data_IF_871221407413
#
_entry.id   IF_871221407413
#
_cell.length_a   1.000
_cell.length_b   1.000
_cell.length_c   1.000
_cell.angle_alpha   90.00
_cell.angle_beta   90.00
_cell.angle_gamma   90.00
#
_symmetry.space_group_name_H-M   'P 1'
#
loop_
_entity.id
_entity.type
_entity.pdbx_description
1 polymer ?
#
# COMPACT_ATOMS: atom_id res chain seq x y z
N UNK A 1 46.45 3.76 82.81
CA UNK A 1 47.31 3.71 81.65
C UNK A 1 47.86 1.98 80.84
N UNK A 2 47.09 2.45 79.97
CA UNK A 2 47.58 0.86 79.22
C UNK A 2 47.37 1.41 77.76
N UNK A 3 48.15 1.76 76.73
CA UNK A 3 48.53 2.00 75.50
C UNK A 3 48.54 0.36 74.70
N UNK A 4 47.31 0.21 73.79
CA UNK A 4 47.27 -0.46 72.75
C UNK A 4 47.48 -0.30 71.52
N UNK A 5 48.67 -0.95 71.05
CA UNK A 5 48.97 -0.07 69.41
C UNK A 5 47.89 -1.50 68.72
N UNK A 6 47.41 -1.12 67.86
CA UNK A 6 46.82 -1.81 66.93
C UNK A 6 47.59 -1.55 65.72
N UNK A 7 47.85 -2.86 64.82
CA UNK A 7 48.49 -3.14 63.54
C UNK A 7 48.07 -2.91 62.62
N UNK A 8 48.33 -2.16 61.15
CA UNK A 8 47.43 -1.72 60.18
C UNK A 8 47.57 -3.30 59.07
N UNK A 9 46.28 -4.07 58.97
CA UNK A 9 46.41 -4.88 57.53
C UNK A 9 46.66 -4.51 56.58
N UNK A 10 47.71 -5.07 55.42
CA UNK A 10 48.13 -4.83 54.73
C UNK A 10 46.97 -5.67 53.42
N UNK A 11 46.07 -4.46 52.78
CA UNK A 11 45.07 -5.24 51.38
C UNK A 11 45.88 -5.39 50.63
N UNK A 12 45.97 -6.66 50.13
CA UNK A 12 46.65 -6.93 48.78
C UNK A 12 45.71 -6.93 47.69
N UNK A 13 45.60 -6.00 47.03
CA UNK A 13 44.98 -5.71 45.61
C UNK A 13 45.14 -6.53 44.51
N UNK A 14 44.57 -7.68 44.34
CA UNK A 14 45.13 -8.93 43.04
C UNK A 14 44.55 -8.01 41.54
N UNK A 15 45.30 -7.57 40.97
CA UNK A 15 44.85 -6.57 39.70
C UNK A 15 44.91 -8.20 38.64
N UNK A 16 43.09 -8.48 38.66
CA UNK A 16 42.71 -9.54 37.57
C UNK A 16 43.25 -8.49 36.09
N UNK A 17 44.26 -8.89 35.57
CA UNK A 17 43.91 -8.34 33.80
C UNK A 17 43.36 -9.42 33.31
N UNK A 18 42.31 -8.84 33.01
CA UNK A 18 41.02 -9.12 31.96
C UNK A 18 41.98 -9.14 30.28
N UNK A 19 43.04 -10.40 29.59
CA UNK A 19 43.14 -9.94 28.33
C UNK A 19 42.15 -10.18 27.44
N UNK A 20 40.97 -9.11 27.18
CA UNK A 20 40.60 -9.16 25.93
C UNK A 20 41.38 -10.09 24.59
N UNK A 21 40.83 -11.07 24.19
CA UNK A 21 41.14 -11.28 22.68
C UNK A 21 40.52 -10.25 21.93
N UNK A 22 42.29 -9.73 21.49
CA UNK A 22 42.26 -8.50 20.24
C UNK A 22 41.50 -9.49 19.19
N UNK A 23 40.47 -9.48 18.78
CA UNK A 23 39.92 -9.92 17.09
C UNK A 23 40.71 -8.73 16.84
N UNK A 24 41.35 -9.35 15.24
CA UNK A 24 41.95 -8.70 14.29
C UNK A 24 40.97 -8.24 13.42
N UNK A 25 39.79 -7.05 14.20
CA UNK A 25 38.96 -6.62 12.94
C UNK A 25 40.19 -5.23 12.28
N UNK A 26 40.42 -5.78 11.50
CA UNK A 26 40.52 -4.78 10.09
C UNK A 26 39.48 -3.82 10.30
N UNK A 27 39.22 -2.64 10.23
CA UNK A 27 38.05 -2.28 10.55
C UNK A 27 37.51 -1.79 9.17
N UNK A 28 36.49 -2.84 8.79
CA UNK A 28 35.94 -2.30 8.08
C UNK A 28 35.09 -1.58 8.62
N UNK A 29 34.48 -0.27 8.22
CA UNK A 29 33.06 0.62 8.59
C UNK A 29 31.97 -0.32 7.63
N UNK A 30 31.44 -0.53 8.47
CA UNK A 30 30.27 -1.60 8.04
C UNK A 30 29.52 -0.87 7.27
N UNK A 31 28.88 -1.21 6.44
CA UNK A 31 28.22 -0.40 4.98
C UNK A 31 26.88 0.13 5.66
N UNK A 32 27.24 1.71 5.56
CA UNK A 32 26.25 2.51 6.14
C UNK A 32 25.02 2.90 5.04
N UNK A 33 24.01 1.56 5.23
CA UNK A 33 22.71 1.39 4.42
C UNK A 33 21.91 1.38 5.33
N UNK A 34 21.12 2.52 5.37
CA UNK A 34 19.60 2.24 5.96
C UNK A 34 18.43 1.34 5.11
N UNK A 35 17.66 0.91 5.82
CA UNK A 35 16.66 0.09 5.78
C UNK A 35 15.78 -0.34 6.66
N UNK A 36 14.47 0.08 6.19
CA UNK A 36 13.45 0.47 7.07
C UNK A 36 11.99 -0.10 6.51
N UNK A 37 10.86 -0.20 7.37
CA UNK A 37 9.53 -0.53 6.92
C UNK A 37 8.81 1.02 7.21
N UNK A 38 8.06 1.58 6.46
CA UNK A 38 8.01 3.52 7.05
C UNK A 38 6.48 3.00 7.37
N UNK A 39 5.44 2.16 7.32
CA UNK A 39 4.60 1.17 7.72
C UNK A 39 4.34 0.37 8.71
N UNK A 40 4.01 0.17 9.98
CA UNK A 40 3.48 -1.36 9.82
C UNK A 40 2.67 -2.19 9.12
N UNK A 41 3.26 -3.18 8.86
CA UNK A 41 2.51 -4.31 7.77
C UNK A 41 1.40 -4.91 8.42
N UNK A 42 0.28 -4.89 7.72
CA UNK A 42 -1.00 -5.32 8.57
C UNK A 42 -1.73 -6.54 7.47
N UNK A 43 -1.82 -7.42 8.36
CA UNK A 43 -2.39 -8.70 7.35
C UNK A 43 -3.80 -8.63 6.58
N UNK A 44 -3.83 -8.58 5.65
CA UNK A 44 -4.74 -8.40 4.54
C UNK A 44 -4.97 -9.66 3.75
N UNK A 45 -6.19 -10.39 4.06
CA UNK A 45 -7.04 -11.67 3.62
C UNK A 45 -7.60 -11.41 1.78
N UNK A 46 -6.91 -11.98 1.04
CA UNK A 46 -7.51 -12.26 -0.40
C UNK A 46 -8.27 -13.49 -0.64
N UNK A 47 -8.74 -13.70 -1.63
CA UNK A 47 -9.77 -15.11 -2.48
C UNK A 47 -8.71 -16.09 -2.36
N UNK A 48 -7.21 -15.32 -2.26
CA UNK A 48 -6.17 -16.62 -2.51
C UNK A 48 -5.61 -16.81 -1.38
N UNK A 49 -5.65 -16.30 -0.46
CA UNK A 49 -5.09 -16.31 1.12
C UNK A 49 -4.84 -15.22 2.02
N UNK A 50 -4.13 -15.01 2.93
CA UNK A 50 -3.10 -13.82 3.51
C UNK A 50 -2.02 -13.49 2.81
N UNK A 51 -2.16 -11.86 3.27
CA UNK A 51 -0.35 -10.96 2.45
C UNK A 51 -0.65 -10.07 3.12
N UNK A 52 1.11 -9.86 3.44
CA UNK A 52 1.63 -8.57 3.83
C UNK A 52 1.81 -7.88 3.10
N UNK A 53 1.08 -6.60 2.76
CA UNK A 53 1.83 -5.75 1.51
C UNK A 53 2.21 -4.36 2.08
N UNK A 54 3.58 -4.44 1.72
CA UNK A 54 4.13 -2.96 2.64
C UNK A 54 5.28 -2.54 1.67
N UNK A 55 6.34 -1.43 1.63
CA UNK A 55 7.21 -1.41 1.65
C UNK A 55 8.29 -1.33 2.07
N UNK A 56 9.57 -1.48 1.32
CA UNK A 56 11.16 -1.80 2.21
C UNK A 56 11.19 -0.65 1.60
N UNK A 57 12.11 0.66 2.18
CA UNK A 57 13.37 1.53 2.42
C UNK A 57 14.50 1.35 1.87
N UNK A 58 15.15 1.39 0.96
CA UNK A 58 16.68 0.89 1.23
C UNK A 58 17.51 2.79 0.59
N UNK A 59 17.98 2.87 1.57
CA UNK A 59 19.23 4.11 1.27
C UNK A 59 20.44 3.90 1.58
N UNK A 60 21.51 4.44 0.38
CA UNK A 60 22.63 4.15 0.52
C UNK A 60 23.13 5.49 1.31
N UNK A 61 23.71 5.58 2.51
CA UNK A 61 24.16 6.48 2.79
C UNK A 61 25.49 6.59 3.16
N UNK A 62 26.60 5.92 1.81
CA UNK A 62 27.46 5.80 1.31
C UNK A 62 28.16 6.51 0.68
N UNK A 63 29.51 7.50 0.43
CA UNK A 63 29.76 7.76 -0.68
C UNK A 63 29.63 6.87 -2.34
N UNK A 64 30.12 5.84 -2.37
CA UNK A 64 30.25 4.64 -3.36
C UNK A 64 29.23 3.85 -3.54
N UNK A 65 29.03 4.21 -5.18
CA UNK A 65 27.86 2.94 -5.60
C UNK A 65 27.72 1.32 -4.78
N UNK A 66 26.54 1.36 -5.00
CA UNK A 66 25.98 -0.16 -4.39
C UNK A 66 24.94 -0.63 -5.52
N UNK A 67 25.20 -1.79 -5.37
CA UNK A 67 23.81 -2.76 -6.00
C UNK A 67 23.21 -4.33 -5.40
N UNK A 68 21.72 -3.73 -5.20
CA UNK A 68 20.66 -4.27 -4.26
C UNK A 68 20.72 -5.99 -4.96
N UNK A 69 21.52 -6.79 -4.84
CA UNK A 69 21.17 -8.00 -5.34
C UNK A 69 20.36 -8.72 -4.95
N UNK A 70 19.74 -9.33 -3.53
CA UNK A 70 18.58 -9.90 -3.08
C UNK A 70 17.86 -8.73 -1.91
N UNK A 71 16.33 -9.15 -1.70
CA UNK A 71 15.85 -9.26 -0.57
C UNK A 71 14.87 -10.14 0.08
N UNK A 72 14.98 -10.50 0.64
CA UNK A 72 14.84 -11.48 1.90
C UNK A 72 13.69 -11.18 3.23
N UNK A 73 12.84 -11.61 3.10
CA UNK A 73 12.01 -11.06 4.41
C UNK A 73 11.66 -12.50 5.35
N UNK A 74 11.93 -12.85 6.24
CA UNK A 74 12.55 -13.63 7.49
C UNK A 74 11.49 -13.61 8.78
N UNK A 75 10.75 -14.86 8.96
CA UNK A 75 10.03 -14.98 10.56
C UNK A 75 10.30 -15.95 10.74
N UNK A 76 10.63 -16.26 12.52
CA UNK A 76 10.96 -17.46 13.32
C UNK A 76 12.39 -18.17 12.19
N UNK A 77 13.38 -17.67 11.91
CA UNK A 77 14.18 -18.47 10.73
C UNK A 77 13.86 -18.62 9.32
N UNK A 78 12.89 -18.48 9.43
CA UNK A 78 11.95 -19.17 7.97
C UNK A 78 12.39 -18.05 6.93
N UNK A 79 12.61 -18.22 5.49
CA UNK A 79 12.41 -17.18 4.62
C UNK A 79 10.42 -17.21 4.01
N UNK A 80 10.22 -16.26 4.25
CA UNK A 80 8.46 -16.11 3.66
C UNK A 80 8.63 -15.65 2.43
N UNK A 81 9.71 -14.63 1.54
CA UNK A 81 9.68 -14.09 0.69
C UNK A 81 11.62 -13.79 0.20
N UNK A 82 11.85 -14.32 -0.98
CA UNK A 82 12.91 -13.86 -1.45
C UNK A 82 13.14 -13.47 -2.93
N UNK A 83 13.04 -12.17 -3.16
CA UNK A 83 13.58 -11.39 -4.62
C UNK A 83 15.05 -11.08 -4.81
N UNK A 84 15.02 -11.89 -6.43
CA UNK A 84 16.78 -11.58 -7.02
C UNK A 84 16.59 -10.77 -7.93
N UNK A 85 17.90 -10.85 -8.12
CA UNK A 85 18.46 -9.88 -9.40
C UNK A 85 18.31 -10.53 -10.60
N UNK A 86 19.04 -11.82 -10.18
CA UNK A 86 18.86 -13.16 -10.92
C UNK A 86 17.46 -13.40 -11.80
N UNK A 87 16.52 -13.44 -11.55
CA UNK A 87 15.25 -13.45 -11.66
C UNK A 87 14.35 -12.38 -12.56
N UNK A 88 15.43 -11.45 -12.07
CA UNK A 88 14.33 -9.91 -12.38
C UNK A 88 13.03 -9.68 -11.49
N UNK A 89 13.04 -10.58 -10.58
CA UNK A 89 11.67 -10.42 -9.32
C UNK A 89 11.81 -8.88 -8.53
N UNK A 90 13.57 -8.80 -8.33
CA UNK A 90 13.68 -7.91 -7.51
C UNK A 90 13.57 -6.17 -7.91
N UNK A 91 13.70 -6.33 -10.05
CA UNK A 91 14.43 -5.24 -10.24
C UNK A 91 12.47 -4.91 -10.64
N UNK A 92 11.42 -5.94 -10.47
CA UNK A 92 10.25 -5.47 -11.09
C UNK A 92 9.53 -4.88 -9.84
N UNK A 93 10.15 -5.68 -8.52
CA UNK A 93 9.49 -5.51 -7.32
C UNK A 93 9.68 -3.58 -7.00
N UNK A 94 11.02 -3.18 -7.57
CA UNK A 94 12.02 -1.83 -6.86
C UNK A 94 10.98 -1.05 -7.98
N UNK A 95 11.26 0.31 -7.44
CA UNK A 95 11.08 1.87 -7.71
C UNK A 95 12.48 2.26 -7.15
N UNK A 96 12.69 3.73 -8.07
CA UNK A 96 13.72 4.66 -7.43
C UNK A 96 12.38 5.78 -7.31
N UNK A 97 12.98 7.15 -6.67
CA UNK A 97 12.54 8.28 -6.74
C UNK A 97 12.28 9.14 -7.67
N UNK A 98 13.80 9.09 -8.55
CA UNK A 98 13.71 9.18 -9.93
C UNK A 98 13.22 8.25 -11.19
N UNK A 99 12.91 8.70 -11.99
CA UNK A 99 12.71 8.18 -13.17
C UNK A 99 13.90 7.91 -13.84
N UNK A 100 14.20 6.30 -13.65
CA UNK A 100 15.60 6.00 -13.92
C UNK A 100 15.09 4.44 -14.86
N UNK A 101 15.72 3.62 -15.72
CA UNK A 101 15.82 2.88 -17.05
C UNK A 101 15.25 1.46 -15.84
N UNK A 102 14.81 0.57 -15.98
CA UNK A 102 14.58 -0.41 -15.26
C UNK A 102 15.58 -1.44 -15.04
N UNK A 103 17.25 -1.40 -15.77
CA UNK A 103 18.00 -2.34 -15.41
C UNK A 103 18.98 -1.33 -14.69
N UNK A 104 18.78 -0.09 -14.11
CA UNK A 104 19.63 0.69 -13.66
C UNK A 104 18.78 0.37 -11.85
N UNK A 105 17.48 0.45 -11.72
CA UNK A 105 17.15 0.20 -10.38
C UNK A 105 17.68 -0.21 -9.28
N UNK A 106 18.26 -1.23 -9.58
CA UNK A 106 19.13 -2.14 -8.25
C UNK A 106 20.70 -1.53 -8.15
N UNK A 107 20.96 -0.63 -8.86
CA UNK A 107 22.08 0.55 -8.71
C UNK A 107 21.82 1.52 -7.70
N UNK A 108 22.67 1.69 -6.84
CA UNK A 108 22.13 2.72 -5.60
C UNK A 108 23.61 3.69 -5.44
N UNK A 109 23.29 4.87 -6.10
CA UNK A 109 24.88 5.28 -6.07
C UNK A 109 24.22 6.34 -4.71
N UNK A 110 25.43 7.05 -4.41
CA UNK A 110 25.41 7.89 -2.77
C UNK A 110 24.46 8.57 -2.78
N UNK A 111 23.36 8.97 -1.29
CA UNK A 111 22.79 9.21 -1.15
C UNK A 111 21.48 8.77 -1.75
N UNK A 112 21.25 7.48 -2.76
CA UNK A 112 19.99 7.37 -3.40
C UNK A 112 19.21 6.63 -2.63
N UNK A 113 17.99 6.27 -2.60
CA UNK A 113 17.07 5.72 -2.12
C UNK A 113 16.29 4.34 -3.32
N UNK A 114 16.24 3.16 -3.27
CA UNK A 114 15.26 2.35 -3.66
C UNK A 114 13.67 2.06 -2.56
N UNK A 115 12.85 1.79 -3.18
CA UNK A 115 11.43 1.65 -2.41
C UNK A 115 11.29 0.52 -3.29
N UNK A 116 11.14 -0.89 -1.99
CA UNK A 116 11.07 -2.17 -2.84
C UNK A 116 10.10 -2.61 -2.26
N UNK A 117 8.53 -2.94 -3.38
CA UNK A 117 7.30 -3.32 -2.87
C UNK A 117 7.01 -4.89 -3.23
N UNK A 118 6.87 -4.98 -1.33
CA UNK A 118 6.96 -6.30 -0.54
C UNK A 118 5.62 -6.82 -1.21
N UNK A 119 5.53 -8.25 -1.41
CA UNK A 119 3.79 -8.95 -1.48
C UNK A 119 4.34 -10.59 -1.00
N UNK A 120 3.86 -10.76 0.28
CA UNK A 120 4.19 -11.40 1.03
C UNK A 120 3.30 -12.77 1.38
N UNK A 121 3.11 -13.62 1.04
CA UNK A 121 2.02 -14.45 1.34
C UNK A 121 2.45 -15.02 2.41
N UNK A 122 1.56 -15.17 3.74
CA UNK A 122 1.39 -15.48 4.86
C UNK A 122 0.46 -16.42 5.24
N UNK A 123 0.60 -17.55 6.60
CA UNK A 123 -0.60 -18.59 6.89
C UNK A 123 -1.56 -17.57 7.75
N UNK A 124 -2.47 -17.99 6.85
CA UNK A 124 -4.17 -17.46 7.15
C UNK A 124 -4.34 -17.45 8.74
N UNK A 125 -3.87 -18.68 9.15
CA UNK A 125 -4.19 -19.20 10.60
C UNK A 125 -3.64 -18.84 11.90
N UNK A 126 -2.02 -18.59 11.33
CA UNK A 126 -0.87 -18.24 11.99
C UNK A 126 -0.34 -16.95 11.23
N UNK A 127 -0.43 -16.13 11.41
CA UNK A 127 0.17 -15.24 10.58
C UNK A 127 1.69 -14.75 11.60
N UNK A 128 2.68 -14.11 10.75
CA UNK A 128 4.21 -13.94 11.95
C UNK A 128 3.50 -12.93 12.50
N UNK A 129 4.12 -12.48 13.90
CA UNK A 129 4.20 -11.51 14.28
C UNK A 129 5.20 -10.69 14.43
N UNK A 130 6.16 -11.10 13.27
CA UNK A 130 7.19 -9.92 13.54
C UNK A 130 8.13 -10.48 12.36
N UNK A 131 8.44 -9.53 11.75
CA UNK A 131 9.83 -9.34 10.72
C UNK A 131 11.12 -9.54 10.78
N UNK A 132 11.85 -9.76 10.19
CA UNK A 132 13.53 -9.09 9.55
C UNK A 132 13.41 -9.62 8.09
N UNK A 133 14.56 -8.37 7.91
CA UNK A 133 14.42 -7.95 6.21
C UNK A 133 16.09 -8.53 6.38
N UNK A 134 16.83 -9.34 5.17
CA UNK A 134 18.20 -9.49 4.98
C UNK A 134 18.24 -9.32 3.41
N UNK A 135 19.16 -8.35 3.35
CA UNK A 135 19.94 -7.54 2.14
C UNK A 135 20.73 -8.00 1.73
N UNK A 136 21.23 -8.42 0.61
CA UNK A 136 22.41 -8.85 0.01
C UNK A 136 22.75 -7.94 -1.06
N UNK A 137 23.99 -6.84 -0.96
CA UNK A 137 24.61 -6.17 -1.43
C UNK A 137 25.80 -6.08 -2.01
N UNK A 138 26.07 -5.88 -3.16
CA UNK A 138 27.22 -5.97 -3.81
C UNK A 138 28.20 -4.49 -3.72
N UNK A 139 28.88 -4.57 -3.63
CA UNK A 139 29.99 -3.10 -4.02
C UNK A 139 31.17 -3.64 -4.95
N UNK A 140 31.47 -3.26 -5.44
CA UNK A 140 32.49 -4.00 -6.53
C UNK A 140 32.62 -5.31 -6.33
N UNK A 141 33.67 -6.07 -6.31
CA UNK A 141 33.99 -7.14 -6.35
C UNK A 141 33.40 -8.13 -4.63
N UNK A 142 32.93 -7.24 -3.64
CA UNK A 142 32.64 -7.57 -2.56
C UNK A 142 31.13 -7.75 -2.75
N UNK A 143 30.96 -8.62 -1.52
CA UNK A 143 28.78 -8.84 -1.63
C UNK A 143 29.16 -8.98 0.22
N UNK A 144 28.30 -8.22 0.57
CA UNK A 144 27.42 -7.63 1.75
C UNK A 144 25.91 -8.75 2.13
N UNK A 145 25.94 -9.48 3.17
CA UNK A 145 24.78 -9.37 3.95
C UNK A 145 24.35 -8.59 4.95
N UNK A 146 23.66 -7.94 5.26
CA UNK A 146 22.82 -6.79 6.28
C UNK A 146 21.76 -8.03 6.57
N UNK A 147 21.48 -7.89 7.70
CA UNK A 147 20.20 -8.37 8.76
C UNK A 147 19.50 -6.75 9.45
N UNK A 148 18.42 -6.26 9.33
CA UNK A 148 17.52 -5.60 10.26
C UNK A 148 17.04 -5.79 11.03
N UNK A 149 16.35 -4.65 11.96
CA UNK A 149 16.13 -4.64 13.02
C UNK A 149 14.71 -5.59 13.18
N UNK A 150 14.02 -6.15 14.14
CA UNK A 150 12.27 -6.66 13.82
C UNK A 150 11.12 -5.20 13.37
N UNK A 151 10.26 -5.96 12.60
CA UNK A 151 9.02 -4.84 11.96
C UNK A 151 8.62 -5.74 12.90
N UNK A 152 7.16 -5.01 13.87
CA UNK A 152 6.00 -5.82 13.89
C UNK A 152 5.11 -6.23 12.90
N UNK A 153 3.75 -6.83 13.15
CA UNK A 153 3.05 -7.01 12.17
C UNK A 153 1.74 -6.62 13.04
N UNK A 154 0.53 -5.96 12.22
CA UNK A 154 -0.47 -5.88 12.87
C UNK A 154 -1.90 -7.05 12.26
N UNK A 155 -2.67 -7.50 12.86
CA UNK A 155 -2.85 -8.91 12.27
C UNK A 155 -4.76 -8.72 12.07
N UNK A 156 -5.12 -7.54 12.61
CA UNK A 156 -6.42 -6.62 12.10
C UNK A 156 -6.73 -5.76 11.30
N UNK A 157 -7.13 -5.86 9.82
CA UNK A 157 -7.70 -5.01 8.95
C UNK A 157 -9.12 -4.41 9.43
N UNK A 158 -9.45 -3.11 9.01
CA UNK A 158 -10.37 -2.33 9.55
C UNK A 158 -11.75 -2.94 9.08
N UNK A 159 -12.50 -3.68 9.61
CA UNK A 159 -13.27 -4.41 9.14
C UNK A 159 -14.58 -3.55 8.51
N UNK A 160 -15.29 -3.30 7.42
CA UNK A 160 -16.13 -2.49 6.80
C UNK A 160 -17.39 -2.98 6.03
N UNK A 161 -18.11 -2.44 5.60
CA UNK A 161 -18.98 -3.15 4.10
C UNK A 161 -18.91 -2.62 3.37
N UNK A 162 -19.48 -3.23 2.11
CA UNK A 162 -19.12 -2.50 0.67
C UNK A 162 -19.45 -0.94 0.36
N UNK A 163 -18.23 -0.49 -0.27
CA UNK A 163 -18.94 0.89 -1.03
C UNK A 163 -19.86 0.94 -1.07
N UNK A 164 -20.34 -0.14 -2.12
CA UNK A 164 -20.78 -0.09 -3.51
C UNK A 164 -21.79 -1.58 -3.38
N UNK A 165 -22.98 -1.25 -4.20
CA UNK A 165 -23.71 -2.71 -4.48
C UNK A 165 -23.57 -3.79 -5.36
N UNK A 166 -23.65 -4.65 -5.66
CA UNK A 166 -23.31 -5.47 -6.71
C UNK A 166 -22.12 -5.92 -7.59
N UNK A 167 -22.24 -5.90 -8.97
CA UNK A 167 -21.09 -6.46 -9.42
C UNK A 167 -19.89 -5.58 -10.18
N UNK A 168 -18.56 -5.80 -9.89
CA UNK A 168 -17.76 -4.51 -10.20
C UNK A 168 -16.24 -5.31 -10.86
N UNK A 169 -15.73 -5.06 -11.39
CA UNK A 169 -14.15 -5.25 -11.79
C UNK A 169 -13.37 -4.08 -10.64
N UNK A 170 -12.38 -4.74 -10.15
CA UNK A 170 -11.38 -3.98 -9.08
C UNK A 170 -10.31 -3.52 -10.38
N UNK A 171 -9.84 -2.56 -10.23
CA UNK A 171 -9.04 -2.03 -11.71
C UNK A 171 -7.80 -1.52 -10.35
N UNK A 172 -6.92 -0.87 -10.75
CA UNK A 172 -5.87 -0.63 -9.92
C UNK A 172 -5.51 -1.08 -8.16
N UNK A 173 -5.97 -1.99 -8.20
CA UNK A 173 -6.39 -2.83 -6.82
C UNK A 173 -4.85 -3.12 -5.91
N UNK A 174 -4.71 -3.78 -5.11
CA UNK A 174 -3.77 -4.17 -4.62
C UNK A 174 -2.87 -5.23 -5.38
N UNK A 175 -1.47 -4.97 -5.68
CA UNK A 175 -0.69 -5.44 -6.06
C UNK A 175 0.83 -5.05 -6.15
N UNK A 176 1.95 -5.69 -7.16
CA UNK A 176 3.32 -5.04 -6.91
C UNK A 176 3.10 -4.15 -7.98
N UNK A 177 2.25 -4.44 -8.74
CA UNK A 177 2.02 -3.69 -10.08
C UNK A 177 1.44 -2.53 -10.40
N UNK A 178 0.44 -2.55 -9.46
CA UNK A 178 -0.73 -1.10 -9.34
C UNK A 178 -0.15 -0.06 -9.49
N UNK A 179 -0.60 0.81 -10.24
CA UNK A 179 -0.58 2.32 -10.46
C UNK A 179 -0.38 3.47 -8.98
N UNK A 180 -1.99 2.51 -8.53
CA UNK A 180 -1.93 3.53 -7.10
C UNK A 180 -0.67 2.95 -6.08
N UNK A 181 -0.41 1.41 -5.73
CA UNK A 181 0.21 1.20 -4.95
C UNK A 181 1.55 2.03 -5.42
N UNK A 182 2.15 1.60 -6.02
CA UNK A 182 3.78 2.37 -6.87
C UNK A 182 3.33 4.16 -6.44
N UNK A 183 2.50 4.69 -5.99
CA UNK A 183 2.29 6.02 -5.95
C UNK A 183 2.80 6.43 -4.81
N UNK A 184 4.18 6.52 -4.33
CA UNK A 184 4.75 7.05 -2.84
C UNK A 184 5.10 8.36 -3.06
N UNK A 185 4.54 9.09 -2.28
CA UNK A 185 4.99 10.57 -2.20
C UNK A 185 5.00 11.43 -1.25
N UNK A 186 6.40 12.46 -0.97
CA UNK A 186 6.63 13.13 0.22
C UNK A 186 5.51 14.12 0.27
N UNK A 187 4.89 14.41 1.05
CA UNK A 187 3.98 14.87 1.34
C UNK A 187 4.44 15.77 3.27
N UNK A 188 4.40 17.55 2.90
CA UNK A 188 4.40 17.84 4.72
C UNK A 188 5.44 17.29 5.58
N UNK A 189 6.71 17.31 4.70
CA UNK A 189 7.65 16.58 5.34
C UNK A 189 7.86 15.06 5.52
N UNK A 190 7.44 14.30 5.08
CA UNK A 190 7.02 12.78 5.42
C UNK A 190 6.37 12.30 4.21
N UNK A 191 6.79 11.05 3.94
CA UNK A 191 6.59 9.58 2.80
C UNK A 191 5.48 9.16 2.97
N UNK A 192 4.88 8.94 2.33
CA UNK A 192 3.20 8.01 2.64
C UNK A 192 2.98 7.27 1.34
N UNK A 193 2.14 5.84 1.25
CA UNK A 193 2.18 5.24 0.02
C UNK A 193 0.06 4.99 0.48
N UNK A 194 -0.03 6.24 0.00
CA UNK A 194 -1.33 6.61 0.63
C UNK A 194 -2.53 5.58 0.14
N UNK A 195 -2.36 5.20 -1.58
CA UNK A 195 -3.07 4.58 -2.37
C UNK A 195 -2.75 2.68 -2.36
N UNK A 196 -1.90 2.64 -1.16
CA UNK A 196 -1.51 0.97 -1.22
C UNK A 196 -2.84 0.06 -1.40
N UNK A 197 -3.62 0.61 -0.84
CA UNK A 197 -4.55 -0.92 -0.41
C UNK A 197 -5.94 0.17 -1.44
N UNK A 198 -5.75 1.35 -2.48
CA UNK A 198 -6.87 1.88 -3.12
C UNK A 198 -7.47 1.09 -4.06
N UNK A 199 -8.88 0.98 -4.53
CA UNK A 199 -9.46 0.30 -5.34
C UNK A 199 -10.17 1.27 -6.36
N UNK A 200 -10.13 1.06 -7.87
CA UNK A 200 -10.77 1.63 -8.48
C UNK A 200 -11.95 1.09 -9.07
N UNK A 201 -12.95 0.99 -9.01
CA UNK A 201 -14.57 -0.11 -9.15
C UNK A 201 -15.21 0.17 -10.09
N UNK A 202 -14.77 -0.57 -11.31
CA UNK A 202 -15.72 0.18 -12.50
C UNK A 202 -16.82 -1.16 -12.45
N UNK A 203 -18.32 -0.66 -13.03
CA UNK A 203 -19.19 -1.36 -13.76
C UNK A 203 -18.40 -2.13 -14.62
N UNK A 204 -19.09 -3.13 -15.51
CA UNK A 204 -18.50 -4.09 -16.57
C UNK A 204 -20.09 -4.80 -17.38
N UNK A 205 -20.04 -4.92 -18.70
CA UNK A 205 -21.04 -6.10 -19.13
C UNK A 205 -20.61 -7.03 -19.17
N UNK A 206 -21.18 -8.13 -19.90
CA UNK A 206 -20.73 -9.48 -19.59
C UNK A 206 -19.89 -9.80 -20.74
N UNK A 207 -19.67 -8.80 -21.70
CA UNK A 207 -18.28 -8.69 -22.70
C UNK A 207 -16.99 -7.91 -22.20
N UNK A 208 -17.29 -7.26 -20.65
CA UNK A 208 -16.11 -6.41 -20.30
C UNK A 208 -16.26 -4.99 -20.56
N UNK A 209 -17.62 -4.34 -20.88
CA UNK A 209 -17.46 -3.36 -21.55
C UNK A 209 -18.28 -2.39 -20.57
N UNK A 210 -17.26 -1.08 -20.15
CA UNK A 210 -18.19 -0.20 -18.91
C UNK A 210 -19.39 1.01 -19.78
N UNK A 211 -19.37 0.51 -20.69
CA UNK A 211 -20.09 1.72 -21.62
C UNK A 211 -21.21 0.84 -21.91
N UNK A 212 -22.20 0.96 -22.27
CA UNK A 212 -23.58 0.53 -23.09
C UNK A 212 -23.63 0.48 -24.40
N UNK A 213 -23.71 -1.13 -25.13
CA UNK A 213 -23.23 -0.70 -26.56
C UNK A 213 -24.12 -0.18 -27.11
N UNK A 214 -23.56 0.67 -28.41
CA UNK A 214 -24.37 1.76 -29.49
C UNK A 214 -24.53 3.10 -28.97
N UNK A 215 -23.88 3.52 -27.93
CA UNK A 215 -23.76 4.83 -27.18
C UNK A 215 -23.41 5.81 -27.21
N UNK A 216 -22.87 6.98 -27.30
CA UNK A 216 -21.66 7.85 -27.27
C UNK A 216 -20.98 7.83 -26.18
N UNK A 217 -19.55 7.43 -26.54
CA UNK A 217 -18.85 7.20 -25.66
C UNK A 217 -18.83 8.51 -24.49
N UNK A 218 -18.67 10.19 -25.08
CA UNK A 218 -18.49 11.26 -24.27
C UNK A 218 -19.25 11.49 -23.21
N UNK A 219 -20.55 10.98 -23.07
CA UNK A 219 -21.73 11.21 -22.02
C UNK A 219 -21.17 10.21 -21.05
N UNK A 220 -21.09 10.39 -19.58
CA UNK A 220 -20.86 9.70 -18.49
C UNK A 220 -22.52 8.96 -18.20
N UNK A 221 -23.42 9.27 -18.44
CA UNK A 221 -24.58 8.89 -18.44
C UNK A 221 -24.83 7.57 -19.44
N UNK A 222 -23.97 7.23 -20.40
CA UNK A 222 -23.81 6.06 -20.79
C UNK A 222 -22.82 4.58 -20.60
N UNK A 223 -22.09 5.17 -19.81
CA UNK A 223 -21.53 4.29 -18.59
C UNK A 223 -22.07 3.11 -17.72
N UNK A 224 -22.34 2.69 -17.18
CA UNK A 224 -22.41 1.29 -16.32
C UNK A 224 -22.50 1.83 -14.92
N UNK A 225 -21.71 2.37 -14.63
CA UNK A 225 -21.35 2.85 -12.95
C UNK A 225 -21.46 3.88 -12.71
N UNK A 226 -22.22 5.01 -13.71
CA UNK A 226 -22.44 6.58 -13.54
C UNK A 226 -24.02 6.60 -12.84
N UNK A 227 -23.94 7.47 -11.86
CA UNK A 227 -24.77 7.70 -10.92
C UNK A 227 -25.13 6.63 -10.16
N UNK A 228 -24.27 5.54 -9.84
CA UNK A 228 -24.49 4.21 -8.67
C UNK A 228 -24.73 5.00 -7.29
N UNK A 229 -25.10 4.75 -6.74
CA UNK A 229 -25.25 5.14 -4.79
C UNK A 229 -23.46 4.65 -3.92
N UNK A 230 -22.84 5.50 -3.65
CA UNK A 230 -21.98 5.53 -3.11
C UNK A 230 -22.52 5.16 -1.20
N UNK A 231 -22.14 4.48 -0.60
CA UNK A 231 -22.43 3.95 0.51
C UNK A 231 -21.39 4.21 1.86
N UNK A 232 -21.90 4.75 2.93
CA UNK A 232 -20.91 4.98 3.76
C UNK A 232 -20.43 3.31 4.50
N UNK A 233 -19.33 2.95 4.39
CA UNK A 233 -18.88 1.52 4.92
C UNK A 233 -18.48 1.07 6.20
N UNK A 234 -19.31 2.57 7.08
CA UNK A 234 -19.51 1.66 8.18
C UNK A 234 -19.93 3.23 8.99
N UNK A 235 -20.68 3.01 10.65
CA UNK A 235 -20.69 4.58 10.77
C UNK A 235 -19.64 5.36 11.28
N UNK A 236 -19.68 6.84 11.25
CA UNK A 236 -18.63 7.86 11.09
C UNK A 236 -18.94 8.79 11.33
N UNK A 237 -18.28 10.09 10.79
CA UNK A 237 -18.65 11.61 10.91
C UNK A 237 -17.56 11.95 9.78
N UNK A 238 -18.70 12.45 8.76
CA UNK A 238 -18.20 13.30 7.68
C UNK A 238 -16.79 14.18 7.91
N UNK A 239 -15.47 13.68 7.51
CA UNK A 239 -14.55 14.40 8.12
C UNK A 239 -14.02 15.69 7.07
N UNK A 240 -14.52 15.54 6.08
CA UNK A 240 -14.01 16.14 4.85
C UNK A 240 -15.26 16.16 3.20
N UNK A 241 -15.21 16.93 2.48
CA UNK A 241 -16.03 17.08 1.36
C UNK A 241 -15.47 17.84 0.62
N UNK A 242 -16.03 17.19 -0.89
CA UNK A 242 -15.58 18.32 -1.70
C UNK A 242 -16.15 18.42 -3.13
N UNK A 243 -16.92 19.23 -3.35
CA UNK A 243 -18.19 19.72 -4.36
C UNK A 243 -18.30 20.96 -5.62
N UNK A 244 -17.14 20.68 -5.85
CA UNK A 244 -16.84 22.11 -6.63
C UNK A 244 -16.20 21.73 -7.73
N UNK A 245 -15.80 20.22 -8.29
CA UNK A 245 -15.05 20.24 -9.35
C UNK A 245 -15.79 19.48 -10.41
N UNK A 246 -16.01 20.05 -11.38
CA UNK A 246 -16.67 20.15 -13.10
C UNK A 246 -16.55 18.53 -13.40
N UNK A 247 -17.55 17.45 -13.82
CA UNK A 247 -17.15 16.78 -14.22
C UNK A 247 -16.51 16.37 -15.85
N UNK A 248 -15.82 15.29 -15.91
CA UNK A 248 -14.93 15.15 -17.31
C UNK A 248 -15.83 14.66 -18.29
N UNK A 249 -15.68 15.04 -19.20
CA UNK A 249 -15.68 14.35 -20.85
C UNK A 249 -15.31 13.04 -20.53
N UNK A 250 -15.35 11.50 -20.71
CA UNK A 250 -14.78 10.56 -20.61
C UNK A 250 -13.86 10.40 -21.55
N UNK A 251 -12.64 10.06 -21.38
CA UNK A 251 -11.26 10.36 -22.41
C UNK A 251 -10.41 11.53 -21.94
N UNK A 252 -11.20 13.05 -20.92
CA UNK A 252 -10.71 14.16 -20.84
C UNK A 252 -10.30 14.43 -19.50
N UNK A 253 -10.10 15.79 -19.63
CA UNK A 253 -9.97 16.03 -17.96
C UNK A 253 -10.53 17.70 -17.95
N UNK A 254 -11.87 18.31 -17.18
CA UNK A 254 -11.97 19.09 -17.04
C UNK A 254 -11.08 20.03 -16.46
N UNK A 255 -10.41 19.94 -15.43
CA UNK A 255 -9.73 20.76 -14.46
C UNK A 255 -7.99 20.13 -14.90
N UNK A 256 -6.78 21.20 -14.69
CA UNK A 256 -5.86 20.78 -14.16
C UNK A 256 -5.60 19.69 -13.30
N UNK A 257 -5.12 18.55 -13.49
CA UNK A 257 -4.72 18.01 -11.75
C UNK A 257 -3.53 18.82 -11.37
N UNK A 258 -3.56 18.20 -10.08
CA UNK A 258 -2.59 18.57 -8.81
C UNK A 258 -3.73 17.81 -7.89
N UNK A 259 -2.22 18.49 -6.51
CA UNK A 259 -2.75 17.95 -5.60
C UNK A 259 -4.24 18.40 -4.63
N UNK A 260 -4.72 18.90 -5.23
CA UNK A 260 -6.44 19.69 -4.81
C UNK A 260 -7.71 18.95 -5.78
N UNK A 261 -7.01 18.81 -7.12
CA UNK A 261 -8.47 18.17 -8.23
C UNK A 261 -7.72 16.86 -8.18
N UNK A 262 -6.79 16.36 -7.87
CA UNK A 262 -6.52 14.95 -7.78
C UNK A 262 -7.82 13.71 -7.43
N UNK A 263 -8.49 13.96 -6.59
CA UNK A 263 -9.76 13.56 -6.40
C UNK A 263 -11.16 13.82 -6.08
N UNK A 264 -11.04 14.73 -7.56
CA UNK A 264 -12.22 15.38 -8.30
C UNK A 264 -13.08 15.84 -6.86
N UNK A 265 -14.51 15.71 -6.89
CA UNK A 265 -15.55 15.52 -5.59
C UNK A 265 -15.38 14.30 -5.05
N UNK A 266 -15.35 14.39 -3.70
CA UNK A 266 -15.11 13.65 -2.76
C UNK A 266 -15.31 13.87 -1.16
N UNK A 267 -16.04 12.72 -0.84
CA UNK A 267 -16.16 12.48 0.75
C UNK A 267 -15.35 11.64 1.59
N UNK A 268 -14.84 12.03 2.04
CA UNK A 268 -14.00 11.54 3.45
C UNK A 268 -15.01 11.35 4.96
N UNK A 269 -15.16 10.15 5.69
CA UNK A 269 -15.58 9.53 6.73
C UNK A 269 -14.50 9.00 7.84
N UNK A 270 -14.40 10.07 8.72
CA UNK A 270 -14.35 9.56 9.81
C UNK A 270 -14.35 8.16 10.66
N UNK A 271 -14.12 7.18 9.96
CA UNK A 271 -14.81 5.61 10.79
C UNK A 271 -14.25 5.23 12.06
N UNK A 272 -12.98 5.94 12.92
CA UNK A 272 -12.97 6.22 14.74
C UNK A 272 -11.38 5.57 14.27
N UNK A 273 -10.82 5.63 15.59
CA UNK A 273 -9.24 4.85 15.50
C UNK A 273 -8.38 5.74 14.70
N UNK A 274 -8.24 6.75 14.11
CA UNK A 274 -7.70 7.23 13.31
C UNK A 274 -7.47 6.86 11.83
N UNK A 275 -8.82 6.01 11.86
CA UNK A 275 -9.32 5.18 10.24
C UNK A 275 -10.36 6.22 9.64
N UNK A 276 -9.82 6.09 8.20
CA UNK A 276 -10.95 7.34 7.48
C UNK A 276 -11.26 6.26 6.44
N UNK A 277 -12.64 6.35 5.59
CA UNK A 277 -13.05 5.55 4.45
C UNK A 277 -13.09 7.21 3.34
N UNK A 278 -12.19 7.05 2.12
CA UNK A 278 -12.35 7.56 1.26
C UNK A 278 -12.96 8.09 -0.21
N UNK A 279 -13.73 8.33 -0.71
CA UNK A 279 -14.02 8.21 -1.54
C UNK A 279 -14.38 9.17 -3.07
N UNK A 280 -13.13 9.22 -3.98
CA UNK A 280 -13.23 10.02 -4.90
C UNK A 280 -14.01 9.69 -6.19
N UNK A 281 -14.04 10.97 -7.02
CA UNK A 281 -14.63 11.01 -8.20
C UNK A 281 -16.55 11.14 -8.16
N UNK A 282 -16.73 11.19 -7.52
CA UNK A 282 -18.17 11.71 -7.03
C UNK A 282 -18.86 13.05 -8.06
N UNK A 283 -19.68 12.40 -8.24
CA UNK A 283 -21.17 13.35 -9.11
C UNK A 283 -21.26 15.19 -8.48
N UNK A 284 -20.89 15.85 -9.39
CA UNK A 284 -21.29 17.19 -8.73
C UNK A 284 -22.75 17.28 -8.38
N UNK A 285 -22.67 18.21 -7.25
CA UNK A 285 -24.04 18.66 -6.40
C UNK A 285 -24.77 16.99 -6.31
N UNK A 286 -24.37 15.79 -5.60
CA UNK A 286 -24.89 14.64 -5.56
C UNK A 286 -24.40 14.04 -3.59
N UNK A 287 -24.07 14.91 -3.83
CA UNK A 287 -23.37 14.74 -2.36
C UNK A 287 -24.81 14.88 -1.47
N UNK A 288 -25.22 13.94 -0.46
CA UNK A 288 -26.04 13.79 0.29
C UNK A 288 -25.75 14.14 1.97
N UNK A 289 -24.19 14.49 1.71
CA UNK A 289 -23.77 14.81 3.63
C UNK A 289 -23.20 15.70 3.25
N UNK A 290 -22.27 17.11 4.70
CA UNK A 290 -21.39 18.09 4.63
C UNK A 290 -20.89 17.48 5.91
N UNK A 291 -19.81 17.89 5.87
CA UNK A 291 -18.77 17.82 7.04
C UNK A 291 -19.46 18.24 8.51
N UNK A 292 -19.00 17.19 9.40
CA UNK A 292 -19.99 17.30 10.45
C UNK A 292 -20.67 16.12 11.21
N UNK A 293 -21.81 15.36 9.46
CA UNK A 293 -22.41 14.84 10.02
C UNK A 293 -22.29 13.71 10.09
N UNK A 294 -22.85 12.79 11.12
CA UNK A 294 -22.85 11.14 11.50
C UNK A 294 -23.92 11.09 10.57
N UNK A 295 -23.49 9.61 9.87
CA UNK A 295 -23.46 8.78 8.97
C UNK A 295 -23.04 6.86 9.39
N UNK A 296 -24.51 6.37 9.06
CA UNK A 296 -25.01 5.06 9.48
C UNK A 296 -23.83 4.15 8.72
N UNK A 297 -23.78 2.72 8.66
CA UNK A 297 -23.03 2.08 7.64
C UNK A 297 -24.26 1.55 6.89
N UNK A 298 -23.94 1.52 5.49
CA UNK A 298 -25.16 1.62 4.34
C UNK A 298 -26.20 2.87 3.62
N UNK A 299 -25.58 3.92 4.27
CA UNK A 299 -26.62 5.13 4.31
C UNK A 299 -26.35 5.89 2.97
N UNK A 300 -26.70 6.23 2.10
CA UNK A 300 -26.55 6.71 1.33
C UNK A 300 -25.45 7.53 0.98
N UNK A 301 -24.27 8.38 0.52
CA UNK A 301 -23.40 9.38 0.71
C UNK A 301 -23.34 10.23 -0.63
N UNK A 302 -23.38 10.01 -1.94
CA UNK A 302 -23.30 10.06 -3.13
C UNK A 302 -23.79 9.39 -4.00
N UNK A 303 -23.55 9.99 -4.80
CA UNK A 303 -23.23 9.29 -7.00
C UNK A 303 -22.05 9.21 -7.03
N UNK A 304 -21.85 7.86 -7.74
CA UNK A 304 -20.75 8.16 -8.02
C UNK A 304 -20.72 8.84 -9.79
N UNK A 305 -19.19 9.63 -9.80
CA UNK A 305 -19.38 10.49 -11.47
C UNK A 305 -18.01 10.40 -12.13
N UNK A 306 -17.55 11.46 -12.44
CA UNK A 306 -16.50 11.23 -13.42
C UNK A 306 -15.39 12.72 -13.02
N UNK A 307 -15.19 12.91 -12.18
CA UNK A 307 -14.28 14.24 -11.73
C UNK A 307 -13.16 14.01 -11.39
N UNK A 308 -11.98 14.85 -11.30
CA UNK A 308 -10.65 14.81 -11.11
C UNK A 308 -10.18 14.22 -12.34
N UNK A 309 -9.00 13.19 -11.58
CA UNK A 309 -8.14 12.29 -12.04
C UNK A 309 -8.77 11.17 -12.58
N UNK A 310 -9.66 11.53 -13.32
CA UNK A 310 -10.48 9.68 -13.43
C UNK A 310 -11.02 10.14 -15.00
N UNK A 311 -10.69 9.04 -15.65
CA UNK A 311 -11.35 8.93 -17.61
C UNK A 311 -11.82 8.42 -17.55
N UNK A 312 -12.86 7.96 -16.63
CA UNK A 312 -14.41 7.16 -17.43
C UNK A 312 -15.09 7.08 -15.64
N UNK A 313 -16.66 7.01 -15.90
CA UNK A 313 -16.80 6.78 -14.17
C UNK A 313 -16.64 5.70 -13.76
N UNK A 314 -16.14 5.46 -12.18
CA UNK A 314 -15.92 4.30 -11.72
C UNK A 314 -15.75 4.95 -10.48
N UNK A 315 -15.50 4.26 -9.14
CA UNK A 315 -14.97 5.02 -7.75
C UNK A 315 -13.95 4.77 -7.21
N UNK A 316 -12.97 5.56 -7.17
CA UNK A 316 -11.65 5.23 -6.42
C UNK A 316 -12.11 5.22 -4.88
N UNK A 317 -11.95 3.90 -3.75
CA UNK A 317 -12.36 3.94 -3.30
C UNK A 317 -10.90 3.34 -2.48
N UNK A 318 -10.71 4.09 -0.83
CA UNK A 318 -9.83 3.53 0.01
C UNK A 318 -9.73 3.76 1.40
N UNK A 319 -9.02 3.02 2.42
CA UNK A 319 -9.15 3.22 3.75
C UNK A 319 -7.92 3.96 3.75
N UNK A 320 -7.53 4.78 4.98
CA UNK A 320 -6.25 5.53 5.20
C UNK A 320 -6.21 5.56 6.73
N UNK A 321 -5.04 5.84 7.32
CA UNK A 321 -4.99 6.68 8.42
C UNK A 321 -4.97 8.35 8.72
N UNK A 322 -5.78 8.74 7.40
CA UNK A 322 -6.10 10.48 7.71
C UNK A 322 -6.97 10.79 6.54
N UNK A 323 -7.68 11.53 6.65
CA UNK A 323 -8.28 11.99 5.53
C UNK A 323 -7.81 12.82 4.23
N UNK A 324 -6.56 12.40 3.79
CA UNK A 324 -6.16 12.51 2.02
C UNK A 324 -5.65 11.15 1.52
N UNK A 325 -5.74 11.21 0.27
CA UNK A 325 -5.63 10.00 -0.90
C UNK A 325 -4.26 10.00 -0.57
N UNK A 326 -3.77 10.95 -0.44
CA UNK A 326 -1.82 11.34 -1.14
C UNK A 326 -0.78 11.45 0.36
N UNK A 327 -1.50 11.75 1.46
CA UNK A 327 -0.64 12.33 2.05
C UNK A 327 -0.89 11.33 3.31
N UNK A 328 -1.89 10.64 3.85
CA UNK A 328 -1.96 9.35 4.50
C UNK A 328 -1.27 8.11 3.97
N UNK A 329 -1.39 7.09 5.40
CA UNK A 329 -1.07 5.70 4.81
C UNK A 329 -2.18 5.06 4.31
N UNK A 330 -2.61 4.15 3.62
CA UNK A 330 -3.02 3.07 2.64
C UNK A 330 -3.37 2.24 3.81
N UNK A 331 -4.32 1.89 3.93
CA UNK A 331 -4.42 0.24 5.19
C UNK A 331 -5.68 -0.32 4.98
N UNK A 332 -5.12 -1.83 4.63
CA UNK A 332 -6.31 -2.72 4.04
C UNK A 332 -7.24 -3.00 5.20
N UNK A 333 -8.44 -3.32 4.08
CA UNK A 333 -9.45 -3.63 5.19
C UNK A 333 -10.34 -5.02 4.95
N UNK A 334 -11.00 -5.03 5.61
CA UNK A 334 -11.92 -6.51 5.84
C UNK A 334 -13.51 -6.36 5.02
N UNK A 335 -13.92 -7.06 3.78
CA UNK A 335 -15.11 -7.10 3.60
C UNK A 335 -15.61 -8.21 3.32
N UNK A 336 -17.15 -8.64 3.02
CA UNK A 336 -17.18 -9.80 2.53
C UNK A 336 -17.93 -9.65 1.45
N UNK A 337 -17.57 -10.21 0.44
CA UNK A 337 -17.53 -10.72 -1.34
C UNK A 337 -17.68 -11.49 -1.67
N UNK A 338 -18.03 -11.94 -3.07
CA UNK A 338 -17.73 -13.18 -3.93
C UNK A 338 -16.86 -12.82 -5.02
N UNK A 339 -15.55 -13.72 -5.02
CA UNK A 339 -15.41 -13.70 -6.51
C UNK A 339 -15.95 -14.07 -7.60
N UNK A 340 -15.89 -13.32 -8.87
CA UNK A 340 -16.57 -14.37 -10.19
C UNK A 340 -15.93 -14.45 -11.32
N UNK A 341 -14.66 -14.08 -11.14
CA UNK A 341 -13.56 -14.05 -12.07
C UNK A 341 -13.11 -12.61 -12.27
N UNK A 342 -11.96 -12.99 -13.42
CA UNK A 342 -11.24 -11.97 -13.23
C UNK A 342 -11.48 -11.03 -14.45
N UNK A 343 -10.75 -9.60 -14.40
CA UNK A 343 -10.78 -8.39 -16.14
C UNK A 343 -9.37 -8.43 -16.26
N UNK A 344 -9.33 -7.64 -17.35
CA UNK A 344 -7.65 -7.23 -17.88
C UNK A 344 -8.14 -6.14 -18.38
N UNK A 345 -6.81 -5.46 -19.47
CA UNK A 345 -7.00 -4.44 -19.79
C UNK A 345 -6.12 -5.16 -21.13
N UNK A 346 -6.52 -5.07 -22.40
CA UNK A 346 -5.31 -5.61 -23.77
C UNK A 346 -6.01 -5.10 -24.67
N UNK A 347 -5.06 -5.55 -25.66
CA UNK A 347 -5.24 -5.02 -27.31
C UNK A 347 -5.10 -3.80 -27.20
N UNK A 348 -5.10 -3.02 -28.63
CA UNK A 348 -5.21 -1.69 -29.02
C UNK A 348 -5.89 -1.49 -30.26
N UNK A 349 -6.93 -0.61 -29.97
CA UNK A 349 -7.19 0.20 -28.83
C UNK A 349 -7.46 -0.84 -27.58
N UNK A 350 -7.33 -0.08 -26.09
CA UNK A 350 -7.52 -1.17 -25.70
C UNK A 350 -8.91 -0.93 -24.86
N UNK A 351 -8.85 -2.22 -24.44
CA UNK A 351 -10.58 -3.05 -24.42
C UNK A 351 -10.08 -4.07 -22.98
N UNK A 352 -11.27 -3.67 -22.01
CA UNK A 352 -11.65 -4.54 -21.09
C UNK A 352 -12.07 -5.84 -21.55
N UNK A 353 -11.57 -6.83 -20.67
CA UNK A 353 -11.99 -8.29 -21.20
C UNK A 353 -11.47 -8.78 -19.93
N UNK A 354 -13.25 -10.15 -19.62
CA UNK A 354 -13.68 -10.38 -18.14
C UNK A 354 -13.85 -11.73 -18.38
N UNK A 355 -13.22 -12.72 -17.52
CA UNK A 355 -13.32 -14.27 -17.94
C UNK A 355 -14.07 -14.41 -16.70
N UNK A 356 -15.07 -14.99 -16.12
CA UNK A 356 -15.94 -15.44 -15.03
C UNK A 356 -15.99 -16.80 -14.93
N UNK A 357 -15.95 -17.42 -13.74
CA UNK A 357 -15.92 -18.93 -12.79
C UNK A 357 -17.51 -18.77 -11.91
N UNK A 358 -17.71 -19.98 -11.55
CA UNK A 358 -18.88 -20.23 -10.64
C UNK A 358 -18.36 -18.84 -9.30
N UNK A 359 -18.92 -18.41 -8.30
CA UNK A 359 -18.82 -17.73 -6.97
C UNK A 359 -17.92 -17.93 -6.48
N UNK A 360 -16.84 -17.21 -5.97
CA UNK A 360 -16.06 -18.28 -4.41
C UNK A 360 -16.36 -17.01 -3.37
N UNK A 361 -17.04 -17.26 -2.47
CA UNK A 361 -17.39 -16.64 -1.02
C UNK A 361 -16.15 -15.92 -0.58
N UNK A 362 -15.67 -14.60 -0.41
CA UNK A 362 -14.24 -14.49 0.22
C UNK A 362 -14.81 -13.92 1.39
N UNK A 363 -14.47 -14.18 3.19
CA UNK A 363 -14.71 -13.56 4.02
C UNK A 363 -13.84 -12.76 4.61
N UNK A 364 -14.28 -11.34 5.22
CA UNK A 364 -13.39 -10.76 5.67
C UNK A 364 -12.07 -10.44 4.92
N UNK A 365 -12.30 -10.06 3.35
CA UNK A 365 -11.10 -9.97 2.69
C UNK A 365 -11.26 -8.36 1.55
N UNK A 366 -10.04 -8.86 1.19
CA UNK A 366 -9.80 -7.44 0.37
C UNK A 366 -9.69 -7.75 -1.14
N UNK A 367 -10.90 -7.18 -2.12
CA UNK A 367 -10.35 -7.38 -3.49
C UNK A 367 -9.01 -7.24 -4.09
N UNK A 368 -8.49 -7.84 -4.89
CA UNK A 368 -7.14 -7.70 -5.87
C UNK A 368 -7.60 -7.11 -6.80
N UNK A 369 -6.19 -6.59 -7.73
CA UNK A 369 -6.47 -6.00 -8.40
C UNK A 369 -6.36 -7.07 -10.07
N UNK A 370 -7.66 -6.21 -10.77
CA UNK A 370 -8.67 -6.90 -11.91
C UNK A 370 -9.28 -8.16 -11.29
N UNK A 371 -9.62 -8.44 -10.06
CA UNK A 371 -10.81 -9.42 -9.79
C UNK A 371 -12.43 -8.80 -10.20
N UNK A 372 -13.04 -9.77 -10.66
CA UNK A 372 -14.40 -9.32 -11.08
C UNK A 372 -15.96 -9.92 -9.57
N UNK A 373 -15.61 -8.66 -9.11
CA UNK A 373 -16.34 -9.27 -7.62
C UNK A 373 -17.66 -8.68 -7.22
N UNK A 374 -18.55 -9.37 -6.40
CA UNK A 374 -19.37 -9.15 -6.27
C UNK A 374 -20.13 -9.12 -4.66
N UNK A 375 -20.49 -7.39 -4.57
CA UNK A 375 -21.16 -7.38 -3.25
C UNK A 375 -22.39 -7.29 -2.95
N UNK A 376 -22.73 -8.01 -1.68
CA UNK A 376 -24.39 -8.13 -1.37
C UNK A 376 -25.07 -6.90 -1.42
N UNK A 377 -26.28 -7.13 -1.86
CA UNK A 377 -27.19 -6.46 -2.19
C UNK A 377 -27.98 -5.38 -1.05
#
# INVERSE_FOLDING_TARGET
MQFSRALPLAAITAAATIVMPVADAHGQIPPSVEFRVPKTPTVAFTDSGAVLAYELFVTNLTAMPMTLRRVEVVSAGKILSSLSDADTSLQRATSRVTQIPVADRLKLDGGARAIVYLWVPVDRANPPAQLRHRLTLQRDTVTEVLEGTTTPVERAAVSISPPVRGEWAAFNGPSNASGHRRLVLALDGHTASGQRFAIDFLQVDSLGSSRRPGTEASKNSNYYAYGTELLAVADGVVAATKDSIPENVPGGRAVKIDLITVGGNFVGIDIGGGTYALYAHVQPGSLRVKVGDRVKRGQVIALLGNSGNSTEPHVHFQIADGPSFLAAEGLPYAADFDVLGNCGIGGNPPKITCTRHAPTAVKGGIPIQNELVRFPK
#
